data_IF_548307320826
#
_entry.id   IF_548307320826
#
_cell.length_a   1.000
_cell.length_b   1.000
_cell.length_c   1.000
_cell.angle_alpha   90.00
_cell.angle_beta   90.00
_cell.angle_gamma   90.00
#
_symmetry.space_group_name_H-M   'P 1'
#
loop_
_entity.id
_entity.type
_entity.pdbx_description
1 polymer ?
#
# COMPACT_ATOMS: atom_id res chain seq x y z
N UNK A 1 -16.38 17.54 7.45
CA UNK A 1 -15.24 15.97 7.40
C UNK A 1 -14.11 16.50 6.55
N UNK A 2 -13.18 16.22 6.76
CA UNK A 2 -11.91 15.91 5.75
C UNK A 2 -11.86 14.92 4.87
N UNK A 3 -11.91 14.69 4.07
CA UNK A 3 -11.75 13.87 3.09
C UNK A 3 -10.16 13.53 2.91
N UNK A 4 -9.21 12.54 2.68
CA UNK A 4 -8.06 12.94 2.75
C UNK A 4 -7.51 12.69 1.39
N UNK A 5 -6.97 13.42 0.56
CA UNK A 5 -6.22 13.33 -0.80
C UNK A 5 -5.35 11.64 -1.17
N UNK A 6 -5.20 11.06 -2.29
CA UNK A 6 -4.68 9.98 -2.39
C UNK A 6 -3.56 10.44 -2.99
N UNK A 7 -2.71 9.86 -3.60
CA UNK A 7 -1.57 9.82 -3.97
C UNK A 7 -0.42 8.51 -4.12
N UNK A 8 -0.53 7.96 -5.01
CA UNK A 8 0.05 6.51 -5.11
C UNK A 8 1.25 6.65 -6.27
N UNK A 9 2.57 6.78 -5.67
CA UNK A 9 3.30 6.55 -6.91
C UNK A 9 3.43 5.26 -7.81
N UNK A 10 4.35 6.10 -8.96
CA UNK A 10 3.88 5.13 -10.54
C UNK A 10 3.89 4.09 -10.42
N UNK A 11 5.08 3.47 -9.45
CA UNK A 11 5.67 1.41 -9.49
C UNK A 11 4.35 1.18 -8.34
N UNK A 12 3.73 1.74 -7.55
CA UNK A 12 2.73 1.45 -6.99
C UNK A 12 2.24 1.45 -7.61
N UNK A 13 1.02 2.33 -8.61
CA UNK A 13 -0.09 2.44 -9.18
C UNK A 13 0.55 1.07 -10.09
N UNK A 14 1.03 0.80 -10.83
CA UNK A 14 0.97 -0.09 -11.86
C UNK A 14 1.14 -1.26 -11.63
N UNK A 15 1.44 -1.90 -10.23
CA UNK A 15 1.44 -3.09 -9.48
C UNK A 15 -0.08 -3.56 -9.06
N UNK A 16 -0.62 -2.38 -8.69
CA UNK A 16 -2.35 -2.92 -8.73
C UNK A 16 -2.95 -2.45 -9.89
N UNK A 17 -2.37 -1.74 -10.64
CA UNK A 17 -3.26 -2.29 -12.37
C UNK A 17 -3.40 -3.55 -12.78
N UNK A 18 -1.59 -3.88 -12.58
CA UNK A 18 -1.45 -5.57 -13.00
C UNK A 18 -2.30 -6.35 -12.13
N UNK A 19 -2.37 -5.91 -10.81
CA UNK A 19 -3.24 -7.22 -9.92
C UNK A 19 -4.44 -7.14 -10.64
N UNK A 20 -4.69 -6.29 -11.17
CA UNK A 20 -6.86 -5.93 -11.50
C UNK A 20 -6.41 -6.47 -12.66
N UNK A 21 -5.79 -6.94 -13.44
CA UNK A 21 -5.32 -7.78 -14.85
C UNK A 21 -5.24 -8.83 -14.12
N UNK A 22 -4.14 -9.71 -13.01
CA UNK A 22 -4.14 -10.87 -13.17
C UNK A 22 -4.32 -11.74 -11.68
N UNK A 23 -4.73 -10.75 -10.73
CA UNK A 23 -5.17 -10.96 -9.81
C UNK A 23 -6.41 -10.08 -9.02
N UNK A 24 -7.62 -10.64 -9.58
CA UNK A 24 -8.51 -9.49 -8.92
C UNK A 24 -8.65 -9.20 -7.00
N UNK A 25 -8.60 -10.62 -6.98
CA UNK A 25 -8.92 -11.08 -5.35
C UNK A 25 -7.75 -10.42 -4.56
N UNK A 26 -6.70 -10.03 -4.87
CA UNK A 26 -5.96 -9.72 -4.01
C UNK A 26 -5.72 -8.24 -4.30
N UNK A 27 -6.01 -7.41 -5.41
CA UNK A 27 -6.32 -6.11 -6.00
C UNK A 27 -7.41 -5.65 -5.25
N UNK A 28 -8.56 -6.80 -4.59
CA UNK A 28 -9.84 -5.93 -4.21
C UNK A 28 -9.19 -5.82 -2.34
N UNK A 29 -8.68 -6.77 -2.15
CA UNK A 29 -8.24 -7.03 -0.66
C UNK A 29 -7.12 -5.37 -0.44
N UNK A 30 -6.36 -5.47 -1.55
CA UNK A 30 -5.13 -4.14 -0.76
C UNK A 30 -6.25 -2.75 -1.26
N UNK A 31 -7.48 -2.50 -2.38
CA UNK A 31 -7.84 -1.78 -2.69
C UNK A 31 -8.74 -1.51 -1.14
N UNK A 32 -9.33 -2.47 -0.77
CA UNK A 32 -10.46 -2.11 0.28
C UNK A 32 -9.68 -1.40 1.60
N UNK A 33 -8.08 -1.95 1.90
CA UNK A 33 -7.23 -1.73 2.65
C UNK A 33 -7.04 0.09 2.69
N UNK A 34 -6.41 0.62 1.55
CA UNK A 34 -6.28 1.65 1.20
C UNK A 34 -7.75 2.46 1.49
N UNK A 35 -8.87 2.01 1.07
CA UNK A 35 -9.94 2.95 1.63
C UNK A 35 -10.19 2.98 3.05
N UNK A 36 -9.29 1.96 3.65
CA UNK A 36 -9.81 2.41 5.12
C UNK A 36 -8.85 3.51 5.24
N UNK A 37 -7.34 3.17 4.97
CA UNK A 37 -6.62 4.15 4.83
C UNK A 37 -7.37 5.43 5.07
N UNK A 38 -7.76 5.77 3.29
CA UNK A 38 -8.28 6.92 3.30
C UNK A 38 -9.05 7.51 4.28
N UNK A 39 -9.67 7.05 4.94
CA UNK A 39 -10.97 7.12 5.65
C UNK A 39 -10.19 7.56 7.39
N UNK A 40 -9.76 7.14 7.89
CA UNK A 40 -8.89 6.94 9.26
C UNK A 40 -7.26 6.49 8.90
N UNK A 41 -6.34 7.43 8.55
CA UNK A 41 -5.31 7.36 8.27
C UNK A 41 -4.40 7.42 9.07
N UNK A 42 -4.89 7.58 10.65
CA UNK A 42 -3.95 7.35 11.91
C UNK A 42 -4.71 6.43 12.96
N UNK A 43 -5.90 5.50 12.45
CA UNK A 43 -6.43 4.95 13.13
C UNK A 43 -5.45 3.93 13.81
N UNK A 44 -5.97 3.45 14.78
CA UNK A 44 -4.72 2.67 16.28
C UNK A 44 -4.58 1.32 15.44
N UNK A 45 -5.02 0.74 14.77
CA UNK A 45 -4.32 -0.71 13.86
C UNK A 45 -3.55 -0.05 12.98
N UNK A 46 -3.27 0.51 12.83
CA UNK A 46 -2.27 1.40 11.81
C UNK A 46 -0.92 1.74 12.02
N UNK A 47 0.26 0.93 12.04
CA UNK A 47 1.42 1.23 12.76
C UNK A 47 2.38 2.59 12.31
N UNK A 48 3.25 3.00 12.81
CA UNK A 48 4.12 3.80 12.75
C UNK A 48 5.65 3.05 12.23
N UNK A 49 6.07 3.49 11.42
CA UNK A 49 7.21 2.60 11.16
C UNK A 49 9.16 2.69 12.04
N UNK A 50 9.54 1.88 12.10
CA UNK A 50 10.42 2.10 13.27
C UNK A 50 11.73 2.72 12.70
N UNK A 51 12.36 3.54 12.71
CA UNK A 51 13.09 4.57 12.14
C UNK A 51 12.56 5.47 11.91
N UNK A 52 11.21 5.60 11.48
CA UNK A 52 10.97 7.08 10.49
C UNK A 52 9.63 8.08 11.69
N UNK A 53 10.03 8.75 11.19
CA UNK A 53 8.92 9.97 12.39
C UNK A 53 7.58 9.98 11.35
N UNK A 54 7.54 9.49 9.71
CA UNK A 54 6.45 10.01 9.04
C UNK A 54 5.75 8.78 8.44
N UNK A 55 6.96 7.82 8.69
CA UNK A 55 6.19 6.37 7.63
C UNK A 55 5.03 5.30 8.36
N UNK A 56 4.12 5.10 7.84
CA UNK A 56 3.09 4.28 8.55
C UNK A 56 2.78 2.94 7.65
N UNK A 57 2.22 1.80 7.95
CA UNK A 57 2.32 0.81 7.77
C UNK A 57 0.67 0.05 8.11
N UNK A 58 0.17 -0.57 7.10
CA UNK A 58 -1.35 -0.63 6.54
C UNK A 58 -1.20 -2.54 6.91
N UNK A 59 -1.82 -3.22 7.06
CA UNK A 59 -1.82 -4.82 7.45
C UNK A 59 -3.07 -5.04 5.88
N UNK A 60 -2.44 -5.81 5.21
CA UNK A 60 -3.49 -6.17 4.08
C UNK A 60 -3.27 -7.73 3.88
N UNK A 61 -3.68 -8.56 4.84
CA UNK A 61 -3.59 -10.44 4.40
C UNK A 61 -2.07 -10.11 4.44
N UNK A 62 -1.50 -10.87 3.70
CA UNK A 62 0.05 -11.15 3.42
C UNK A 62 1.21 -9.51 3.00
N UNK A 63 -0.21 -8.98 3.08
CA UNK A 63 0.84 -7.28 2.34
C UNK A 63 1.14 -6.04 3.21
N UNK A 64 1.73 -5.61 2.84
CA UNK A 64 1.94 -4.41 4.12
C UNK A 64 1.89 -3.13 2.86
N UNK A 65 1.25 -2.10 3.09
CA UNK A 65 1.23 -1.06 2.39
C UNK A 65 2.00 0.08 3.06
N UNK A 66 2.91 0.96 3.04
CA UNK A 66 3.72 1.60 3.59
C UNK A 66 3.22 3.32 2.77
N UNK A 67 2.70 4.02 3.70
CA UNK A 67 2.56 4.82 3.69
C UNK A 67 2.99 6.41 4.24
N UNK A 68 2.91 7.73 4.12
CA UNK A 68 2.50 8.74 4.83
C UNK A 68 1.77 9.90 4.95
N UNK A 69 1.08 10.75 5.89
CA UNK A 69 0.70 12.15 5.36
C UNK A 69 1.15 12.78 5.53
N UNK A 70 0.86 13.77 4.53
CA UNK A 70 1.59 15.61 4.64
C UNK A 70 0.18 16.13 4.04
N UNK A 71 0.06 17.31 5.12
CA UNK A 71 -1.19 17.92 5.24
C UNK A 71 -2.49 16.96 4.58
N UNK A 72 -3.47 17.36 3.88
CA UNK A 72 -4.73 16.74 3.73
C UNK A 72 -4.30 15.12 2.78
N UNK A 73 -3.07 15.12 2.14
CA UNK A 73 -2.61 14.44 1.39
C UNK A 73 -1.85 12.55 1.90
N UNK A 74 -2.52 11.52 1.26
CA UNK A 74 -1.52 10.24 2.04
C UNK A 74 -0.94 10.05 0.83
N UNK A 75 -0.40 9.80 1.04
CA UNK A 75 1.05 9.31 -0.33
C UNK A 75 1.34 7.79 0.42
N UNK A 76 1.37 6.79 -0.98
CA UNK A 76 1.76 5.67 -0.67
C UNK A 76 2.69 4.98 -1.21
N UNK A 77 3.89 4.92 -0.84
CA UNK A 77 5.21 4.72 -1.45
C UNK A 77 5.40 3.29 -1.83
N UNK A 78 5.03 2.06 -0.62
CA UNK A 78 5.55 1.12 -0.91
C UNK A 78 4.32 -0.28 -0.63
N UNK A 79 4.20 -1.18 -1.37
CA UNK A 79 3.59 -2.23 -1.25
C UNK A 79 3.86 -3.25 -1.82
N UNK A 80 3.75 -4.19 -0.89
CA UNK A 80 5.00 -5.30 -0.78
C UNK A 80 3.83 -6.45 -0.24
N UNK A 81 4.85 -7.85 0.15
CA UNK A 81 5.03 -9.05 0.70
C UNK A 81 5.39 -8.47 2.35
N UNK A 82 4.62 -8.81 3.24
CA UNK A 82 5.17 -8.45 4.39
C UNK A 82 7.07 -8.99 4.68
N UNK A 83 7.85 -9.77 4.12
CA UNK A 83 9.38 -10.03 4.33
C UNK A 83 9.80 -8.87 3.28
N UNK A 84 9.32 -8.89 2.35
CA UNK A 84 9.91 -7.67 1.19
C UNK A 84 9.74 -6.18 1.64
N UNK A 85 8.88 -5.87 1.62
CA UNK A 85 8.23 -4.44 1.76
C UNK A 85 9.06 -3.26 2.31
N UNK A 86 9.67 -3.72 3.20
CA UNK A 86 10.87 -3.02 4.80
C UNK A 86 12.02 -3.12 3.95
N UNK A 87 12.74 -4.04 2.77
CA UNK A 87 13.82 -3.93 2.18
C UNK A 87 13.79 -3.18 1.14
N UNK A 88 12.64 -2.38 0.64
CA UNK A 88 12.44 -1.40 -0.66
C UNK A 88 12.88 -0.55 -0.60
N UNK A 89 13.90 0.32 -1.05
CA UNK A 89 13.56 1.44 -0.95
C UNK A 89 12.44 2.65 -1.21
N UNK A 90 11.73 2.23 -2.28
CA UNK A 90 10.17 2.70 -2.31
C UNK A 90 9.58 1.64 -3.75
N UNK A 91 8.24 1.93 -3.80
CA UNK A 91 7.79 1.28 -4.72
C UNK A 91 7.18 0.03 -4.52
N UNK A 92 7.25 -1.15 -5.84
CA UNK A 92 6.38 -2.24 -5.62
C UNK A 92 7.50 -3.47 -6.57
N UNK A 93 7.37 -4.72 -6.31
CA UNK A 93 8.06 -5.55 -6.81
C UNK A 93 7.64 -5.64 -8.22
N UNK A 94 8.53 -6.11 -8.89
CA UNK A 94 8.56 -5.82 -10.58
C UNK A 94 8.15 -7.79 -10.38
N UNK A 95 6.53 -8.31 -10.65
CA UNK A 95 6.58 -9.45 -10.63
C UNK A 95 6.23 -9.75 -12.42
N UNK A 96 6.39 -11.22 -12.76
CA UNK A 96 5.50 -11.57 -13.86
C UNK A 96 4.54 -12.20 -14.21
N UNK A 97 3.83 -11.97 -14.53
CA UNK A 97 2.13 -12.59 -14.67
C UNK A 97 1.72 -14.04 -13.90
N UNK A 98 3.09 -14.47 -13.77
CA UNK A 98 2.95 -15.97 -13.44
C UNK A 98 2.91 -15.52 -12.11
N UNK A 99 3.53 -14.90 -11.80
CA UNK A 99 3.76 -14.37 -9.78
C UNK A 99 2.60 -14.21 -9.64
N UNK A 100 2.00 -12.91 -10.36
CA UNK A 100 1.09 -12.07 -9.87
C UNK A 100 0.07 -13.00 -10.03
N UNK A 101 -0.65 -13.88 -10.54
CA UNK A 101 -1.69 -14.89 -10.51
C UNK A 101 -1.81 -15.36 -8.60
N UNK A 102 -0.36 -16.01 -8.75
CA UNK A 102 -0.05 -17.05 -7.53
C UNK A 102 0.12 -16.59 -6.05
N UNK A 103 0.26 -14.92 -6.16
CA UNK A 103 0.08 -13.82 -4.96
C UNK A 103 -1.01 -14.70 -4.37
#
# INVERSE_FOLDING_TARGET
MNEYKIQVINPCQEFLDDLKEYNLPVHNQLCDTIKEVISIPFKSKFKRLENSDRDMRARSGNFRIVYFVKNDTIFITKIGQHKNVYKMDVGCPKLSKKKLRSL
#
